data_IF_706241994649
#
_entry.id   IF_706241994649
#
_cell.length_a   1.000
_cell.length_b   1.000
_cell.length_c   1.000
_cell.angle_alpha   90.00
_cell.angle_beta   90.00
_cell.angle_gamma   90.00
#
_symmetry.space_group_name_H-M   'P 1'
#
loop_
_entity.id
_entity.type
_entity.pdbx_description
1 polymer ?
#
# COMPACT_ATOMS: atom_id res chain seq x y z
N UNK A 1 -16.04 6.66 25.96
CA UNK A 1 -15.63 6.71 24.96
C UNK A 1 -16.53 8.37 24.64
N UNK A 2 -15.95 8.76 23.97
CA UNK A 2 -17.00 9.54 22.54
C UNK A 2 -17.81 9.10 21.62
N UNK A 3 -18.95 8.90 21.83
CA UNK A 3 -19.72 7.79 20.67
C UNK A 3 -19.01 7.80 19.08
N UNK A 4 -18.81 9.38 18.66
CA UNK A 4 -18.38 9.96 17.35
C UNK A 4 -17.10 9.19 17.15
N UNK A 5 -16.23 9.67 17.96
CA UNK A 5 -14.81 8.79 18.02
C UNK A 5 -14.69 7.40 17.38
N UNK A 6 -15.73 6.91 18.43
CA UNK A 6 -15.68 5.14 18.31
C UNK A 6 -16.46 4.79 17.06
N UNK A 7 -17.44 5.34 15.93
CA UNK A 7 -17.55 5.15 14.91
C UNK A 7 -16.90 5.97 14.01
N UNK A 8 -16.41 6.42 14.00
CA UNK A 8 -14.80 7.17 12.84
C UNK A 8 -13.62 6.18 13.28
N UNK A 9 -13.39 5.98 14.23
CA UNK A 9 -12.34 4.83 14.41
C UNK A 9 -12.58 3.41 13.60
N UNK A 10 -14.03 3.08 14.04
CA UNK A 10 -14.47 1.73 13.21
C UNK A 10 -14.54 2.10 11.49
N UNK A 11 -15.09 3.28 11.26
CA UNK A 11 -14.98 3.46 10.15
C UNK A 11 -13.32 3.02 9.39
N UNK A 12 -12.50 3.87 9.62
CA UNK A 12 -11.30 4.18 9.73
C UNK A 12 -10.62 2.15 9.60
N UNK A 13 -11.17 1.53 10.29
CA UNK A 13 -10.96 0.03 10.52
C UNK A 13 -11.37 -0.95 9.19
N UNK A 14 -12.25 -0.27 9.10
CA UNK A 14 -13.52 -1.43 8.07
C UNK A 14 -13.31 -0.77 6.75
N UNK A 15 -12.40 0.65 6.21
CA UNK A 15 -11.71 1.24 5.06
C UNK A 15 -10.64 0.23 4.71
N UNK A 16 -9.58 0.04 6.04
CA UNK A 16 -8.49 -0.56 5.33
C UNK A 16 -8.61 -1.91 5.64
N UNK A 17 -9.50 -2.18 6.37
CA UNK A 17 -9.88 -3.81 6.32
C UNK A 17 -10.22 -4.15 4.82
N UNK A 18 -11.13 -3.99 4.16
CA UNK A 18 -11.37 -3.63 2.76
C UNK A 18 -10.11 -3.76 1.83
N UNK A 19 -9.15 -3.11 2.18
CA UNK A 19 -7.72 -3.02 1.65
C UNK A 19 -7.02 -4.48 1.46
N UNK A 20 -6.63 -4.56 2.95
CA UNK A 20 -5.69 -5.12 3.44
C UNK A 20 -5.83 -6.91 3.71
N UNK A 21 -7.31 -7.06 3.26
CA UNK A 21 -7.77 -8.63 2.99
C UNK A 21 -7.34 -9.03 1.55
N UNK A 22 -7.06 -8.79 0.52
CA UNK A 22 -6.34 -9.21 -0.46
C UNK A 22 -5.18 -8.08 -1.21
N UNK A 23 -4.79 -7.23 -0.59
CA UNK A 23 -3.39 -6.63 -1.51
C UNK A 23 -2.15 -6.87 -1.22
N UNK A 24 -1.47 -7.29 0.27
CA UNK A 24 -0.52 -8.12 0.03
C UNK A 24 -0.78 -9.52 -0.53
N UNK A 25 -1.53 -10.28 -1.19
CA UNK A 25 -1.11 -11.45 -1.88
C UNK A 25 -1.68 -11.61 -3.39
N UNK A 26 -2.54 -10.40 -3.90
CA UNK A 26 -3.03 -10.35 -5.01
C UNK A 26 -1.83 -10.75 -5.68
N UNK A 27 -0.48 -10.03 -5.80
CA UNK A 27 0.52 -10.15 -7.01
C UNK A 27 1.03 -12.01 -6.95
N UNK A 28 0.97 -12.59 -5.91
CA UNK A 28 0.84 -14.09 -5.36
C UNK A 28 0.18 -14.72 -6.41
N UNK A 29 -1.05 -14.22 -5.97
CA UNK A 29 -1.96 -15.15 -6.99
C UNK A 29 -2.23 -14.81 -8.33
N UNK A 30 -1.80 -13.46 -8.72
CA UNK A 30 -1.89 -13.24 -10.20
C UNK A 30 -0.87 -13.73 -11.10
N UNK A 31 0.43 -14.32 -10.31
CA UNK A 31 1.67 -14.29 -10.70
C UNK A 31 1.91 -16.52 -10.81
N UNK A 32 1.48 -16.69 -9.25
CA UNK A 32 1.45 -18.04 -9.21
C UNK A 32 0.29 -18.83 -10.55
N UNK A 33 0.60 -20.15 -10.61
CA UNK A 33 0.75 -21.05 -11.91
C UNK A 33 -0.69 -21.30 -11.75
N UNK A 34 -1.45 -21.70 -13.19
CA UNK A 34 -2.66 -22.12 -13.13
C UNK A 34 -2.73 -23.47 -12.69
N UNK A 35 -2.09 -24.45 -12.69
CA UNK A 35 -1.47 -25.72 -12.23
C UNK A 35 -1.73 -25.68 -10.21
N UNK A 36 -1.40 -24.73 -10.38
CA UNK A 36 -1.27 -24.20 -8.03
C UNK A 36 -2.69 -23.42 -8.43
N UNK A 37 -2.76 -23.14 -9.34
CA UNK A 37 -4.48 -22.45 -8.88
C UNK A 37 -4.77 -20.80 -9.01
N UNK A 38 -3.26 -20.58 -9.22
CA UNK A 38 -3.05 -19.20 -10.05
C UNK A 38 -3.53 -18.65 -11.53
N UNK A 39 -3.58 -17.31 -11.58
CA UNK A 39 -3.62 -16.60 -12.85
C UNK A 39 -3.01 -17.07 -13.97
N UNK A 40 -1.81 -17.20 -13.52
CA UNK A 40 -0.63 -17.23 -14.76
C UNK A 40 -0.19 -16.28 -15.63
N UNK A 41 -0.15 -14.64 -14.89
CA UNK A 41 -0.35 -13.56 -15.53
C UNK A 41 1.46 -13.44 -15.17
N UNK A 42 2.25 -12.84 -16.29
CA UNK A 42 3.02 -12.40 -16.75
C UNK A 42 3.17 -11.22 -15.52
N UNK A 43 4.82 -11.24 -15.02
CA UNK A 43 4.65 -9.67 -14.28
C UNK A 43 4.36 -8.45 -14.70
N UNK A 44 4.54 -8.28 -16.22
CA UNK A 44 3.98 -7.38 -16.74
C UNK A 44 2.52 -7.13 -16.86
N UNK A 45 2.19 -7.68 -16.84
CA UNK A 45 0.44 -8.24 -16.50
C UNK A 45 -0.34 -7.37 -15.48
N UNK A 46 0.69 -8.07 -14.25
CA UNK A 46 0.40 -7.62 -12.97
C UNK A 46 0.77 -6.28 -12.64
N UNK A 47 1.54 -5.79 -13.29
CA UNK A 47 1.71 -4.30 -13.48
C UNK A 47 1.11 -2.91 -13.69
N UNK A 48 0.52 -3.93 -14.77
CA UNK A 48 -0.79 -3.23 -15.52
C UNK A 48 -1.80 -3.21 -14.31
N UNK A 49 -2.28 -4.59 -14.04
CA UNK A 49 -3.59 -4.55 -13.07
C UNK A 49 -3.41 -3.49 -11.98
N UNK A 50 -2.29 -3.95 -11.20
CA UNK A 50 -1.80 -3.21 -9.71
C UNK A 50 -1.16 -1.80 -9.54
N UNK A 51 -0.47 -1.70 -10.50
CA UNK A 51 -0.06 -0.32 -11.06
C UNK A 51 -0.97 0.73 -11.68
N UNK A 52 -1.12 0.41 -12.60
CA UNK A 52 -1.53 1.13 -13.93
C UNK A 52 -3.10 1.43 -13.74
N UNK A 53 -3.95 0.19 -13.14
CA UNK A 53 -5.10 0.15 -12.87
C UNK A 53 -5.62 1.01 -11.69
N UNK A 54 -5.03 0.69 -11.07
CA UNK A 54 -5.12 1.36 -9.28
C UNK A 54 -4.35 2.84 -9.26
N UNK A 55 -3.41 3.54 -10.21
CA UNK A 55 -3.04 4.65 -10.56
C UNK A 55 -4.45 5.78 -11.23
N UNK A 56 -4.87 4.94 -12.37
CA UNK A 56 -6.42 5.77 -12.17
C UNK A 56 -7.20 6.36 -11.46
N UNK A 57 -7.31 5.32 -10.48
CA UNK A 57 -8.25 5.92 -9.19
C UNK A 57 -7.43 6.59 -8.45
N UNK A 58 -6.20 6.49 -8.30
CA UNK A 58 -5.44 7.39 -7.36
C UNK A 58 -5.51 9.25 -7.61
N UNK A 59 -5.46 8.98 -9.48
CA UNK A 59 -5.58 10.12 -10.15
C UNK A 59 -6.73 10.77 -9.91
N UNK A 60 -8.07 9.90 -10.51
CA UNK A 60 -9.25 10.60 -10.49
C UNK A 60 -9.85 11.05 -9.12
N UNK A 61 -9.22 10.13 -8.00
CA UNK A 61 -10.18 10.46 -6.78
C UNK A 61 -10.58 12.21 -5.90
N UNK A 62 -9.07 12.69 -6.11
CA UNK A 62 -9.44 13.97 -5.45
C UNK A 62 -10.87 15.14 -6.65
N UNK A 63 -10.80 14.49 -7.57
CA UNK A 63 -11.70 14.82 -8.83
C UNK A 63 -12.90 14.23 -8.58
N UNK A 64 -13.17 13.01 -8.24
CA UNK A 64 -14.56 12.09 -7.26
C UNK A 64 -14.87 12.88 -6.34
N UNK A 65 -13.62 12.85 -5.18
CA UNK A 65 -14.20 12.91 -3.80
C UNK A 65 -14.60 14.55 -3.55
N UNK A 66 -13.19 15.24 -4.23
CA UNK A 66 -13.65 16.86 -3.98
C UNK A 66 -14.62 17.36 -4.72
N UNK A 67 -14.40 17.45 -5.66
CA UNK A 67 -15.54 18.01 -6.71
C UNK A 67 -16.77 18.35 -7.01
N UNK A 68 -16.93 16.36 -6.96
CA UNK A 68 -18.55 15.71 -7.01
C UNK A 68 -19.11 15.34 -6.24
N UNK A 69 -18.26 14.96 -5.12
CA UNK A 69 -18.92 14.37 -3.45
C UNK A 69 -19.71 15.38 -3.05
N UNK A 70 -18.52 16.17 -2.48
CA UNK A 70 -18.95 17.58 -1.29
C UNK A 70 -19.55 18.38 -2.22
N UNK A 71 -20.18 18.48 -3.40
CA UNK A 71 -21.17 19.75 -4.02
C UNK A 71 -22.51 18.97 -3.95
N UNK A 72 -22.69 17.73 -3.86
CA UNK A 72 -24.05 17.14 -4.54
C UNK A 72 -24.50 16.01 -3.62
N UNK A 73 -23.78 15.80 -2.73
CA UNK A 73 -24.17 14.52 -1.64
C UNK A 73 -23.71 14.35 -0.62
N UNK A 74 -24.47 13.91 0.55
CA UNK A 74 -24.21 13.73 1.75
C UNK A 74 -22.78 12.66 1.72
N UNK A 75 -21.80 13.08 2.56
CA UNK A 75 -20.33 12.19 2.08
C UNK A 75 -20.53 10.75 3.02
N UNK A 76 -21.50 10.27 4.19
CA UNK A 76 -21.99 8.99 3.93
C UNK A 76 -22.96 8.15 3.58
N UNK A 77 -23.48 8.89 2.61
CA UNK A 77 -24.58 8.76 1.61
C UNK A 77 -23.49 8.37 0.30
N UNK A 78 -22.84 8.55 -0.25
CA UNK A 78 -21.79 8.40 -1.24
C UNK A 78 -20.74 7.39 -0.79
N UNK A 79 -20.09 7.29 -0.20
CA UNK A 79 -18.94 6.36 0.47
C UNK A 79 -19.45 5.25 0.56
N UNK A 80 -21.05 4.91 1.00
CA UNK A 80 -22.11 4.08 0.87
C UNK A 80 -22.07 3.51 -0.77
N UNK A 81 -22.45 4.39 -1.22
CA UNK A 81 -23.03 3.76 -2.38
C UNK A 81 -21.68 3.27 -3.64
N UNK A 82 -20.52 4.21 -2.93
CA UNK A 82 -19.04 3.51 -3.75
C UNK A 82 -19.13 2.25 -3.43
N UNK A 83 -18.57 2.33 -1.87
CA UNK A 83 -18.45 0.57 -1.17
C UNK A 83 -19.62 -0.53 -1.91
N UNK A 84 -20.41 -0.17 -2.00
CA UNK A 84 -21.41 -1.39 -2.73
C UNK A 84 -21.34 -1.45 -3.91
N UNK A 85 -20.96 -0.31 -5.01
CA UNK A 85 -20.65 -0.45 -6.20
C UNK A 85 -18.87 -1.65 -6.36
N UNK A 86 -18.03 -1.18 -5.62
CA UNK A 86 -17.06 -1.28 -5.44
C UNK A 86 -16.84 -2.99 -5.18
N UNK A 87 -17.66 -3.07 -4.44
CA UNK A 87 -17.97 -4.66 -3.50
C UNK A 87 -18.44 -5.32 -4.95
N UNK A 88 -19.07 -5.02 -5.68
CA UNK A 88 -19.81 -5.71 -6.35
C UNK A 88 -18.86 -6.44 -7.51
N UNK A 89 -18.13 -4.80 -7.86
CA UNK A 89 -16.75 -5.35 -8.83
C UNK A 89 -16.17 -5.88 -8.34
N UNK A 90 -15.41 -6.13 -6.81
CA UNK A 90 -14.39 -6.78 -6.25
C UNK A 90 -15.20 -8.24 -6.35
N UNK A 91 -16.16 -8.94 -6.20
CA UNK A 91 -16.37 -10.13 -6.34
C UNK A 91 -16.57 -10.60 -7.27
N UNK A 92 -17.23 -9.70 -8.32
CA UNK A 92 -17.25 -10.36 -10.31
C UNK A 92 -15.79 -10.38 -10.68
N UNK A 93 -14.32 -9.72 -9.92
CA UNK A 93 -12.95 -10.39 -10.09
C UNK A 93 -12.84 -11.10 -9.49
N UNK A 94 -13.49 -11.65 -8.44
CA UNK A 94 -12.63 -13.31 -8.46
C UNK A 94 -13.32 -14.73 -9.04
N UNK A 95 -14.20 -14.42 -10.09
CA UNK A 95 -14.75 -14.87 -11.12
C UNK A 95 -14.39 -14.67 -12.30
N UNK A 96 -12.76 -14.16 -12.87
CA UNK A 96 -12.35 -13.78 -14.15
C UNK A 96 -11.31 -14.39 -14.05
N UNK A 97 -11.13 -14.86 -15.35
CA UNK A 97 -10.03 -15.46 -15.79
C UNK A 97 -8.62 -14.90 -17.00
N UNK A 98 -10.12 -13.72 -17.43
CA UNK A 98 -9.31 -13.16 -18.32
C UNK A 98 -7.88 -12.25 -17.96
N UNK A 99 -7.02 -11.81 -18.55
CA UNK A 99 -6.63 -10.29 -18.10
C UNK A 99 -7.10 -8.80 -18.60
N UNK A 100 -7.88 -9.33 -19.92
CA UNK A 100 -8.48 -7.92 -20.57
C UNK A 100 -10.16 -7.58 -19.30
N UNK A 101 -10.61 -8.44 -18.60
CA UNK A 101 -10.94 -8.63 -18.07
C UNK A 101 -10.88 -7.96 -16.27
N UNK A 102 -9.58 -8.83 -15.97
CA UNK A 102 -9.09 -7.90 -14.94
C UNK A 102 -8.83 -6.97 -15.13
N UNK A 103 -8.02 -6.33 -15.71
CA UNK A 103 -7.67 -4.79 -16.40
C UNK A 103 -8.78 -3.87 -16.04
N UNK A 104 -9.98 -4.28 -16.74
CA UNK A 104 -10.98 -3.40 -16.70
C UNK A 104 -12.01 -3.36 -15.45
N UNK A 105 -11.84 -4.32 -14.82
CA UNK A 105 -12.43 -4.22 -13.66
C UNK A 105 -11.72 -4.24 -12.32
N UNK A 106 -10.45 -4.19 -12.43
CA UNK A 106 -9.38 -3.17 -11.85
C UNK A 106 -9.42 -1.69 -11.82
N UNK A 107 -9.24 -1.56 -12.67
CA UNK A 107 -9.67 0.13 -13.41
C UNK A 107 -11.18 0.39 -12.63
N UNK A 108 -11.80 -0.01 -13.22
CA UNK A 108 -13.47 0.30 -12.23
C UNK A 108 -13.28 0.73 -10.71
N UNK A 109 -12.77 -0.62 -10.10
CA UNK A 109 -12.75 -1.29 -8.76
C UNK A 109 -11.80 0.53 -8.28
N UNK A 110 -10.95 0.90 -8.57
CA UNK A 110 -9.95 1.72 -8.45
C UNK A 110 -10.09 3.31 -8.21
N UNK A 111 -11.15 3.25 -9.65
CA UNK A 111 -12.11 4.58 -9.38
C UNK A 111 -13.05 4.71 -8.70
N UNK A 112 -13.51 3.62 -7.77
CA UNK A 112 -14.47 3.78 -7.29
C UNK A 112 -14.38 3.64 -5.27
N UNK A 113 -13.13 2.68 -5.30
CA UNK A 113 -12.23 2.92 -3.79
C UNK A 113 -11.48 3.99 -3.93
N UNK A 114 -10.54 4.39 -4.35
CA UNK A 114 -9.41 5.59 -4.19
C UNK A 114 -10.60 6.54 -3.31
N UNK A 115 -11.52 6.95 -4.34
CA UNK A 115 -11.78 8.07 -3.62
C UNK A 115 -12.77 8.41 -2.28
N UNK A 116 -12.77 6.94 -1.72
CA UNK A 116 -13.81 6.87 -0.26
C UNK A 116 -12.35 7.12 0.62
N UNK A 117 -10.80 6.74 0.60
CA UNK A 117 -9.92 7.46 1.08
C UNK A 117 -9.67 8.91 1.74
N UNK A 118 -9.94 9.45 0.55
CA UNK A 118 -10.75 10.89 0.81
C UNK A 118 -11.62 11.28 1.68
N UNK A 119 -12.64 10.63 1.10
CA UNK A 119 -13.73 10.58 2.19
C UNK A 119 -14.08 10.74 3.61
N UNK A 120 -13.36 9.54 3.82
CA UNK A 120 -13.43 9.05 5.30
C UNK A 120 -12.41 10.06 6.10
N UNK A 121 -11.24 10.24 5.53
CA UNK A 121 -10.13 11.55 5.72
C UNK A 121 -11.02 12.93 5.99
N UNK A 122 -11.69 13.55 5.29
CA UNK A 122 -12.46 14.64 5.28
C UNK A 122 -13.57 14.78 6.43
N UNK A 123 -14.46 13.58 6.62
CA UNK A 123 -15.45 13.19 7.03
C UNK A 123 -14.65 13.11 8.84
N UNK A 124 -14.08 12.70 8.53
CA UNK A 124 -12.69 12.31 10.32
C UNK A 124 -12.65 14.19 10.97
N UNK A 125 -12.26 14.72 9.88
CA UNK A 125 -11.42 16.02 10.16
C UNK A 125 -12.51 16.78 10.51
N UNK A 126 -14.07 16.29 9.63
CA UNK A 126 -15.56 17.47 9.91
C UNK A 126 -15.96 17.23 11.22
N UNK A 127 -15.46 16.22 12.08
CA UNK A 127 -16.54 15.48 13.25
C UNK A 127 -15.61 15.53 14.32
N UNK A 128 -14.38 15.53 14.35
CA UNK A 128 -13.32 16.12 15.68
C UNK A 128 -13.06 17.66 15.88
N UNK A 129 -13.36 17.48 17.33
CA UNK A 129 -13.45 18.90 17.82
C UNK A 129 -11.85 19.39 17.81
N UNK A 130 -10.89 18.56 17.93
CA UNK A 130 -9.63 19.05 18.16
C UNK A 130 -8.63 17.84 17.17
N UNK A 131 -9.39 18.23 15.79
CA UNK A 131 -8.44 17.54 14.69
C UNK A 131 -6.96 17.15 14.57
N UNK A 132 -6.06 17.78 14.98
CA UNK A 132 -5.05 17.93 15.32
C UNK A 132 -4.67 17.02 16.59
N UNK A 133 -4.88 16.81 17.39
CA UNK A 133 -4.70 16.01 18.38
C UNK A 133 -5.39 14.53 18.38
N UNK A 134 -6.92 14.63 17.93
CA UNK A 134 -7.54 13.07 17.83
C UNK A 134 -7.65 12.23 16.37
N UNK A 135 -7.32 13.44 15.19
CA UNK A 135 -7.17 12.66 13.90
C UNK A 135 -6.39 11.28 14.09
N UNK A 136 -4.89 11.06 14.42
CA UNK A 136 -4.29 10.46 14.66
C UNK A 136 -4.48 8.92 15.32
N UNK A 137 -5.28 9.05 16.37
CA UNK A 137 -6.15 8.16 17.04
C UNK A 137 -6.98 7.34 16.58
N UNK A 138 -7.95 8.27 15.48
CA UNK A 138 -9.21 7.40 14.52
C UNK A 138 -8.32 6.90 13.81
N UNK A 139 -7.14 7.76 13.27
CA UNK A 139 -6.63 7.11 11.87
C UNK A 139 -5.83 5.75 12.02
N UNK A 140 -4.98 5.43 13.38
CA UNK A 140 -4.26 4.13 13.70
C UNK A 140 -5.36 3.16 13.74
N UNK A 141 -6.84 3.16 13.93
CA UNK A 141 -7.27 1.97 13.31
C UNK A 141 -7.55 1.77 12.29
N UNK A 142 -7.17 2.57 11.00
CA UNK A 142 -6.90 2.20 9.90
C UNK A 142 -5.66 1.33 9.81
N UNK A 143 -4.69 1.38 10.35
CA UNK A 143 -3.62 0.52 10.40
C UNK A 143 -3.76 -0.96 11.28
N UNK A 144 -4.38 -1.06 12.09
CA UNK A 144 -5.08 -2.00 12.92
C UNK A 144 -5.97 -2.77 12.15
N UNK A 145 -7.12 -2.20 11.18
CA UNK A 145 -7.89 -2.74 10.33
C UNK A 145 -6.96 -3.93 9.09
N UNK A 146 -5.63 -2.99 8.52
CA UNK A 146 -5.38 -3.39 7.64
C UNK A 146 -4.84 -4.63 8.07
N UNK A 147 -3.70 -4.87 9.21
CA UNK A 147 -2.98 -6.06 10.18
C UNK A 147 -4.46 -6.92 10.26
N UNK A 148 -4.96 -6.58 10.60
CA UNK A 148 -6.44 -7.61 11.34
C UNK A 148 -6.43 -8.62 10.03
N UNK A 149 -6.68 -7.85 8.79
CA UNK A 149 -7.30 -8.24 7.72
C UNK A 149 -6.28 -9.37 6.92
N UNK A 150 -5.30 -8.80 6.99
CA UNK A 150 -4.27 -9.64 6.64
C UNK A 150 -3.46 -10.96 7.72
N UNK A 151 -3.94 -10.82 8.80
CA UNK A 151 -3.99 -12.04 9.58
C UNK A 151 -5.06 -13.33 9.62
N UNK A 152 -5.99 -12.67 9.74
CA UNK A 152 -7.40 -13.58 10.08
C UNK A 152 -7.70 -14.01 8.96
N UNK A 153 -7.78 -13.37 7.65
CA UNK A 153 -8.34 -14.48 6.69
C UNK A 153 -7.02 -15.89 6.44
N UNK A 154 -6.24 -15.69 5.86
CA UNK A 154 -4.78 -16.52 5.69
C UNK A 154 -4.82 -17.63 6.59
N UNK A 155 -5.06 -17.16 7.97
CA UNK A 155 -4.97 -18.10 9.31
C UNK A 155 -6.00 -18.83 9.49
N UNK A 156 -6.94 -18.06 8.92
CA UNK A 156 -8.37 -19.04 9.53
C UNK A 156 -8.74 -20.07 8.12
N UNK A 157 -8.69 -19.18 6.74
CA UNK A 157 -8.78 -19.83 5.63
C UNK A 157 -7.96 -20.38 4.50
N UNK A 158 -6.69 -20.29 4.98
CA UNK A 158 -6.20 -21.17 4.00
C UNK A 158 -5.10 -22.36 5.09
N UNK A 159 -5.67 -22.36 6.43
CA UNK A 159 -4.99 -23.69 7.27
C UNK A 159 -6.34 -24.75 7.32
N UNK A 160 -6.09 -26.04 7.86
CA UNK A 160 -6.85 -27.09 8.31
C UNK A 160 -5.78 -27.25 9.62
N UNK A 161 -6.98 -27.99 10.62
CA UNK A 161 -6.23 -28.31 11.86
C UNK A 161 -5.78 -27.54 12.84
N UNK A 162 -5.76 -26.12 12.95
CA UNK A 162 -5.54 -25.01 13.79
C UNK A 162 -5.48 -24.97 15.24
N UNK A 163 -4.17 -25.08 15.56
CA UNK A 163 -3.82 -24.86 16.92
C UNK A 163 -3.68 -23.50 17.08
N UNK A 164 -3.82 -23.30 18.66
CA UNK A 164 -3.48 -21.51 18.91
C UNK A 164 -2.14 -21.62 19.68
N UNK A 165 -1.41 -20.83 19.25
CA UNK A 165 -0.50 -20.41 20.28
C UNK A 165 0.00 -19.00 20.65
N UNK A 166 0.24 -18.68 21.85
CA UNK A 166 1.09 -17.48 22.35
C UNK A 166 1.45 -16.37 21.51
N UNK A 167 2.38 -16.77 21.06
CA UNK A 167 3.55 -16.07 19.96
C UNK A 167 2.62 -16.11 18.85
N UNK A 168 3.05 -15.10 18.02
CA UNK A 168 2.77 -15.02 16.42
C UNK A 168 3.79 -16.21 15.77
N UNK A 169 3.07 -17.03 14.87
CA UNK A 169 1.85 -16.59 14.13
C UNK A 169 0.61 -17.00 14.59
N UNK A 170 0.17 -16.40 15.93
CA UNK A 170 -1.30 -17.06 16.85
C UNK A 170 -1.76 -18.44 16.32
N UNK A 171 -2.18 -18.75 15.32
CA UNK A 171 -2.62 -20.17 14.70
C UNK A 171 -1.81 -20.49 13.66
N UNK A 172 -1.59 -21.46 13.92
CA UNK A 172 -0.52 -22.23 13.43
C UNK A 172 -1.41 -23.81 12.70
N UNK A 173 -1.26 -24.30 11.78
CA UNK A 173 -1.82 -25.41 11.48
C UNK A 173 -1.45 -25.80 9.47
N UNK A 174 -2.06 -27.33 9.15
CA UNK A 174 -1.11 -27.10 7.92
C UNK A 174 -1.99 -26.24 6.54
N UNK A 175 -1.08 -25.74 6.17
CA UNK A 175 -1.58 -25.29 5.01
C UNK A 175 -2.84 -26.03 3.76
N UNK A 176 -3.63 -25.84 3.07
CA UNK A 176 -4.63 -26.49 2.66
C UNK A 176 -3.90 -26.66 1.43
N UNK A 177 -4.33 -27.82 0.26
CA UNK A 177 -3.53 -28.37 -0.99
C UNK A 177 -3.80 -26.98 -2.12
N UNK A 178 -5.22 -26.54 -1.54
CA UNK A 178 -5.63 -25.50 -2.28
C UNK A 178 -5.51 -24.16 -2.19
N UNK A 179 -4.24 -23.99 -1.28
CA UNK A 179 -4.31 -22.33 -0.84
C UNK A 179 -4.07 -21.12 -1.92
N UNK A 180 -3.13 -21.60 -2.73
CA UNK A 180 -2.98 -20.55 -4.05
C UNK A 180 -4.66 -20.01 -4.66
N UNK A 181 -5.31 -21.10 -5.11
CA UNK A 181 -6.48 -21.24 -5.52
C UNK A 181 -7.22 -20.28 -4.33
N UNK A 182 -7.58 -20.47 -3.11
CA UNK A 182 -8.21 -19.49 -2.07
C UNK A 182 -7.91 -18.49 -2.03
N UNK A 183 -6.93 -17.98 -2.71
CA UNK A 183 -6.64 -16.53 -2.34
C UNK A 183 -8.19 -15.54 -3.43
N UNK A 184 -8.27 -16.27 -4.36
CA UNK A 184 -9.55 -15.50 -4.94
C UNK A 184 -10.40 -15.62 -3.91
N UNK A 185 -10.76 -16.03 -3.03
CA UNK A 185 -11.95 -15.60 -1.75
C UNK A 185 -11.40 -13.98 -0.91
N UNK A 186 -10.29 -13.69 -0.90
CA UNK A 186 -9.41 -12.49 -0.68
C UNK A 186 -10.36 -11.52 -1.04
N UNK A 187 -10.59 -11.69 -2.27
CA UNK A 187 -11.57 -10.63 -3.08
C UNK A 187 -13.33 -11.14 -3.21
N UNK A 188 -13.65 -11.70 -2.39
CA UNK A 188 -15.30 -12.06 -2.05
C UNK A 188 -15.47 -11.34 -1.14
N UNK A 189 -14.22 -11.83 0.08
CA UNK A 189 -14.43 -11.03 1.87
C UNK A 189 -14.04 -9.65 1.20
N UNK A 190 -13.35 -9.17 0.62
CA UNK A 190 -13.32 -7.71 0.38
C UNK A 190 -14.34 -7.05 0.24
N UNK A 191 -15.32 -8.03 -1.31
CA UNK A 191 -16.60 -7.08 -1.30
C UNK A 191 -18.09 -7.46 -0.10
N UNK A 192 -17.88 -8.36 0.61
CA UNK A 192 -19.14 -8.59 1.54
C UNK A 192 -18.64 -7.60 2.81
N UNK A 193 -17.32 -7.65 3.30
CA UNK A 193 -16.48 -6.19 4.34
C UNK A 193 -17.35 -5.15 3.35
N UNK A 194 -16.87 -4.48 2.64
CA UNK A 194 -17.37 -3.18 1.86
C UNK A 194 -18.66 -3.09 2.18
N UNK A 195 -19.85 -4.40 1.66
CA UNK A 195 -21.43 -4.36 2.27
C UNK A 195 -21.52 -3.89 3.45
N UNK A 196 -20.96 -4.55 4.08
CA UNK A 196 -21.33 -4.55 5.80
C UNK A 196 -20.82 -2.93 6.28
N UNK A 197 -19.68 -2.54 5.72
CA UNK A 197 -18.97 -0.85 5.67
C UNK A 197 -20.20 -0.22 5.40
N UNK A 198 -20.61 -0.47 4.09
CA UNK A 198 -21.82 0.42 3.19
C UNK A 198 -23.04 0.64 4.58
N UNK A 199 -23.60 -0.37 4.33
CA UNK A 199 -24.39 -0.82 5.82
C UNK A 199 -24.06 0.17 6.82
N UNK A 200 -22.79 0.21 7.56
CA UNK A 200 -22.58 0.61 8.67
C UNK A 200 -22.25 2.38 8.27
N UNK A 201 -22.16 2.69 6.94
CA UNK A 201 -22.21 4.51 7.26
C UNK A 201 -23.55 4.94 7.21
N UNK A 202 -24.67 4.29 7.52
CA UNK A 202 -26.19 4.82 7.25
C UNK A 202 -25.82 4.71 9.06
N UNK A 203 -24.79 5.00 10.09
CA UNK A 203 -24.79 4.72 11.50
C UNK A 203 -23.93 6.18 11.41
N UNK A 204 -23.10 6.26 10.34
CA UNK A 204 -21.58 7.29 11.06
C UNK A 204 -22.70 8.78 10.90
N UNK A 205 -21.84 10.22 11.34
CA UNK A 205 -22.53 11.69 11.79
C UNK A 205 -22.98 11.51 10.56
N UNK A 206 -23.79 12.99 10.09
CA UNK A 206 -24.11 12.94 9.07
C UNK A 206 -23.25 14.45 8.49
N UNK A 207 -23.17 14.41 7.32
CA UNK A 207 -21.88 14.98 6.54
C UNK A 207 -22.74 15.91 5.37
N UNK A 208 -23.43 16.90 5.50
CA UNK A 208 -23.75 17.59 4.05
C UNK A 208 -22.92 17.80 3.36
N UNK A 209 -23.38 18.09 2.28
CA UNK A 209 -22.36 18.84 0.99
C UNK A 209 -22.50 20.52 1.61
N UNK A 210 -21.03 20.54 1.09
CA UNK A 210 -20.63 21.45 1.20
C UNK A 210 -20.24 22.46 -0.75
N UNK A 211 -21.28 23.49 -0.29
CA UNK A 211 -21.83 24.13 -1.18
C UNK A 211 -20.54 25.52 -2.29
N UNK A 212 -20.05 25.69 -1.19
CA UNK A 212 -18.43 26.72 -1.61
C UNK A 212 -17.48 25.88 -2.32
N UNK A 213 -17.20 26.08 -3.11
CA UNK A 213 -16.42 25.69 -4.40
C UNK A 213 -14.57 25.79 -3.80
N UNK A 214 -13.70 24.65 -4.03
CA UNK A 214 -12.18 24.79 -4.00
C UNK A 214 -12.07 26.03 -5.42
N UNK A 215 -11.05 26.62 -5.01
CA UNK A 215 -10.60 27.63 -6.00
C UNK A 215 -9.97 26.68 -7.26
N UNK A 216 -10.64 26.62 -8.46
CA UNK A 216 -9.70 26.06 -9.63
C UNK A 216 -8.80 26.27 -10.38
N UNK A 217 -8.03 27.73 -9.85
CA UNK A 217 -6.66 28.23 -9.75
C UNK A 217 -5.68 27.83 -8.79
N UNK A 218 -6.00 27.03 -7.52
CA UNK A 218 -5.15 26.65 -6.79
C UNK A 218 -4.32 25.50 -7.36
N UNK A 219 -4.76 24.29 -7.69
CA UNK A 219 -3.79 23.22 -9.09
C UNK A 219 -2.54 23.93 -9.55
N UNK A 220 -3.19 24.96 -10.62
CA UNK A 220 -2.14 25.72 -11.41
C UNK A 220 -1.09 26.57 -10.62
N UNK A 221 -1.37 27.11 -9.38
CA UNK A 221 -0.14 27.36 -8.46
C UNK A 221 0.26 26.55 -7.81
N UNK A 222 0.03 25.30 -7.78
CA UNK A 222 0.88 24.03 -6.89
C UNK A 222 1.55 23.68 -7.67
N UNK A 223 1.42 23.42 -9.27
CA UNK A 223 2.77 23.36 -10.02
C UNK A 223 3.83 24.58 -10.34
N UNK A 224 3.43 25.25 -9.58
CA UNK A 224 4.74 26.32 -10.03
C UNK A 224 5.43 26.61 -8.88
N UNK A 225 5.15 25.45 -7.70
CA UNK A 225 6.14 24.89 -6.45
C UNK A 225 7.31 23.97 -7.83
N UNK A 226 6.82 23.69 -8.63
CA UNK A 226 8.36 22.71 -9.00
C UNK A 226 9.31 23.93 -9.88
N UNK A 227 9.19 24.94 -10.19
CA UNK A 227 10.11 26.10 -9.69
C UNK A 227 11.19 26.15 -8.91
N UNK A 228 10.59 25.88 -7.85
CA UNK A 228 11.75 25.99 -6.31
C UNK A 228 12.65 24.59 -6.41
N UNK A 229 13.81 25.01 -6.48
CA UNK A 229 14.79 23.66 -6.66
C UNK A 229 14.87 22.83 -5.85
N UNK A 230 14.20 23.09 -4.64
CA UNK A 230 14.35 21.99 -3.54
C UNK A 230 13.10 21.20 -3.44
N UNK A 231 11.84 22.19 -4.14
CA UNK A 231 10.76 20.97 -4.26
C UNK A 231 10.72 20.49 -5.68
N UNK A 232 11.35 20.98 -6.79
CA UNK A 232 11.51 20.07 -7.68
C UNK A 232 12.70 18.94 -7.71
N UNK A 233 13.63 18.88 -6.62
CA UNK A 233 14.45 17.87 -6.45
C UNK A 233 14.09 17.05 -5.21
N UNK A 234 12.87 17.35 -4.59
CA UNK A 234 12.28 16.41 -3.93
C UNK A 234 10.86 15.68 -4.74
N UNK A 235 10.58 15.90 -5.86
CA UNK A 235 9.72 15.48 -6.62
C UNK A 235 10.70 14.64 -7.26
N UNK A 236 12.02 14.76 -8.21
CA UNK A 236 12.43 14.48 -8.66
C UNK A 236 13.34 13.11 -8.12
N UNK A 237 13.49 13.02 -6.62
CA UNK A 237 13.76 12.19 -5.23
C UNK A 237 12.49 11.30 -5.25
N UNK A 238 11.48 12.04 -5.30
CA UNK A 238 10.17 11.31 -4.76
C UNK A 238 9.77 9.97 -5.81
N UNK A 239 9.53 10.19 -7.26
CA UNK A 239 9.60 9.80 -8.35
C UNK A 239 9.87 8.04 -8.36
N UNK A 240 11.12 7.69 -8.67
CA UNK A 240 11.97 6.76 -8.87
C UNK A 240 11.52 6.02 -7.14
N UNK A 241 11.26 6.56 -6.16
CA UNK A 241 11.12 6.03 -4.59
C UNK A 241 9.96 5.27 -4.97
N UNK A 242 8.50 6.26 -5.52
CA UNK A 242 7.52 5.86 -5.65
C UNK A 242 7.21 4.54 -6.39
N UNK A 243 7.80 4.43 -7.76
CA UNK A 243 8.17 3.31 -8.70
C UNK A 243 8.58 2.09 -7.79
N UNK A 244 9.92 2.39 -7.27
CA UNK A 244 10.22 0.84 -6.36
C UNK A 244 9.80 0.34 -5.53
N UNK A 245 8.73 1.06 -4.48
CA UNK A 245 7.99 0.94 -3.64
C UNK A 245 6.80 0.43 -4.04
N UNK A 246 6.08 0.77 -5.17
CA UNK A 246 5.17 -0.10 -5.60
C UNK A 246 5.48 -1.13 -6.05
N UNK A 247 6.44 -1.19 -7.18
CA UNK A 247 7.29 -2.77 -7.45
C UNK A 247 7.62 -3.95 -6.77
N UNK A 248 7.87 -3.29 -4.72
CA UNK A 248 8.29 -4.73 -3.99
C UNK A 248 6.67 -4.90 -3.26
N UNK A 249 5.74 -4.25 -3.53
CA UNK A 249 4.26 -4.82 -3.15
C UNK A 249 3.78 -5.61 -3.75
N UNK A 250 4.34 -5.48 -5.67
CA UNK A 250 4.03 -6.14 -6.57
C UNK A 250 4.80 -7.58 -7.07
N UNK A 251 6.01 -7.74 -6.07
CA UNK A 251 7.27 -8.51 -6.02
C UNK A 251 7.46 -9.44 -4.32
N UNK A 252 7.04 -8.43 -3.33
CA UNK A 252 7.27 -9.27 -1.97
C UNK A 252 6.92 -10.45 -2.00
N UNK A 253 5.57 -10.26 -2.40
CA UNK A 253 4.67 -12.03 -1.99
C UNK A 253 5.04 -13.45 -2.98
N UNK A 254 5.19 -13.19 -4.36
CA UNK A 254 6.17 -13.81 -5.28
C UNK A 254 7.63 -14.39 -4.71
N UNK A 255 8.70 -13.58 -3.91
CA UNK A 255 9.87 -13.20 -3.79
C UNK A 255 9.53 -14.26 -2.11
N UNK A 256 8.56 -14.09 -1.24
CA UNK A 256 8.57 -15.07 0.04
C UNK A 256 8.32 -16.42 -0.56
N UNK A 257 7.10 -16.13 -1.58
CA UNK A 257 7.06 -17.52 -2.08
C UNK A 257 8.22 -18.72 -2.60
N UNK A 258 8.19 -17.81 -3.69
CA UNK A 258 9.20 -18.80 -4.91
C UNK A 258 10.92 -18.62 -4.66
N UNK A 259 11.36 -17.46 -3.95
CA UNK A 259 12.65 -17.65 -3.51
C UNK A 259 12.95 -18.19 -2.44
N UNK A 260 11.98 -17.79 -1.34
CA UNK A 260 12.06 -18.10 0.15
C UNK A 260 11.37 -19.45 0.32
N UNK A 261 10.29 -20.19 0.28
CA UNK A 261 10.07 -21.00 0.42
C UNK A 261 8.66 -20.84 1.08
N UNK A 262 8.25 -19.58 1.51
CA UNK A 262 7.25 -19.38 2.27
C UNK A 262 6.21 -19.87 1.57
N UNK A 263 5.33 -20.66 3.26
CA UNK A 263 4.10 -21.26 2.43
C UNK A 263 3.09 -19.46 2.30
N UNK A 264 2.15 -20.26 1.21
CA UNK A 264 1.04 -18.97 1.13
C UNK A 264 0.55 -18.14 2.31
N UNK A 265 -0.24 -18.68 3.25
CA UNK A 265 -0.86 -18.79 4.66
C UNK A 265 -0.15 -17.25 4.83
N UNK A 266 1.23 -17.25 5.26
CA UNK A 266 2.20 -16.24 6.30
C UNK A 266 2.74 -15.14 5.07
N UNK A 267 2.22 -15.70 3.87
CA UNK A 267 3.11 -14.21 3.43
C UNK A 267 2.34 -12.89 3.88
N UNK A 268 0.78 -12.72 3.95
CA UNK A 268 -0.01 -11.30 4.13
C UNK A 268 0.75 -11.13 5.88
N UNK A 269 0.99 -11.70 6.70
CA UNK A 269 1.34 -11.73 7.87
C UNK A 269 2.30 -10.96 8.07
N UNK A 270 3.76 -12.14 6.90
CA UNK A 270 5.29 -11.61 7.10
C UNK A 270 5.12 -9.87 6.44
N UNK A 271 4.16 -9.80 5.92
CA UNK A 271 4.79 -8.25 4.97
C UNK A 271 4.05 -7.43 6.19
N UNK A 272 2.91 -7.83 7.14
CA UNK A 272 2.33 -6.62 7.96
C UNK A 272 3.55 -6.16 9.38
N UNK A 273 4.78 -7.43 9.25
CA UNK A 273 6.07 -6.80 9.99
C UNK A 273 6.39 -5.59 9.88
N UNK A 274 6.22 -5.20 8.24
CA UNK A 274 6.70 -3.36 7.88
C UNK A 274 5.33 -2.43 8.74
N UNK A 275 4.33 -2.47 8.82
CA UNK A 275 3.60 -2.10 9.46
C UNK A 275 3.75 -1.55 10.62
N UNK A 276 3.66 -2.88 11.23
CA UNK A 276 4.03 -2.82 12.91
C UNK A 276 5.48 -1.66 13.06
N UNK A 277 6.77 -2.08 12.45
CA UNK A 277 7.43 -0.96 12.34
C UNK A 277 7.12 0.71 12.38
N UNK A 278 6.60 0.70 11.24
CA UNK A 278 5.83 1.80 10.37
C UNK A 278 5.51 2.71 11.39
N UNK A 279 4.43 2.04 12.68
CA UNK A 279 4.04 2.80 13.75
C UNK A 279 4.98 3.15 14.86
N UNK A 280 5.94 2.57 14.98
CA UNK A 280 7.15 3.15 16.02
C UNK A 280 8.05 4.22 15.15
N UNK A 281 8.29 4.26 14.07
CA UNK A 281 9.02 4.94 13.22
C UNK A 281 8.32 6.23 13.51
N UNK A 282 6.85 6.31 12.86
CA UNK A 282 6.01 7.34 12.79
C UNK A 282 5.78 8.22 14.48
N UNK A 283 6.04 7.62 15.34
CA UNK A 283 5.58 7.78 16.78
C UNK A 283 7.73 8.34 16.79
N UNK A 284 8.74 8.14 16.13
CA UNK A 284 9.75 8.33 16.11
C UNK A 284 10.19 9.96 15.27
N UNK A 285 9.47 10.03 14.26
CA UNK A 285 9.60 10.71 13.15
C UNK A 285 10.14 12.39 13.73
N UNK A 286 9.21 12.93 14.35
CA UNK A 286 9.43 13.97 15.17
C UNK A 286 11.03 14.41 15.76
N UNK A 287 11.18 13.57 16.32
CA UNK A 287 12.78 13.38 17.05
C UNK A 287 13.75 13.44 15.95
N UNK A 288 13.25 13.03 14.64
CA UNK A 288 14.63 12.49 14.17
C UNK A 288 14.16 13.62 13.00
N UNK A 289 13.36 14.28 12.70
CA UNK A 289 13.00 15.51 11.77
C UNK A 289 14.13 16.60 12.73
N UNK A 290 13.89 16.53 14.73
CA UNK A 290 14.55 18.00 14.89
C UNK A 290 16.10 17.87 14.92
N UNK A 291 16.37 16.68 15.02
CA UNK A 291 17.58 16.33 14.88
C UNK A 291 18.60 16.14 13.82
N UNK A 292 18.08 15.51 12.86
CA UNK A 292 18.60 15.24 11.24
C UNK A 292 18.46 16.45 10.28
N UNK A 293 17.38 17.42 10.69
CA UNK A 293 16.21 17.95 9.54
C UNK A 293 15.76 16.96 8.40
N UNK A 294 15.17 17.98 7.60
CA UNK A 294 14.41 17.07 6.35
C UNK A 294 15.37 16.57 5.56
N UNK A 295 16.15 17.24 5.05
CA UNK A 295 17.39 16.75 4.60
C UNK A 295 17.58 15.30 4.43
N UNK A 296 18.26 15.20 5.61
CA UNK A 296 19.29 13.71 6.27
C UNK A 296 18.51 12.55 6.48
N UNK A 297 16.93 12.91 7.17
CA UNK A 297 15.72 12.43 7.79
C UNK A 297 15.15 11.73 6.20
N UNK A 298 15.15 12.61 4.90
CA UNK A 298 14.99 12.03 3.94
C UNK A 298 15.28 10.83 3.35
N UNK A 299 17.33 11.54 3.12
CA UNK A 299 17.90 10.67 3.07
C UNK A 299 18.24 8.85 3.43
N UNK A 300 18.17 9.06 4.87
CA UNK A 300 17.92 8.16 5.67
C UNK A 300 16.75 7.23 5.13
N UNK A 301 15.85 7.83 4.99
CA UNK A 301 14.59 7.29 3.98
C UNK A 301 14.54 6.25 2.87
N UNK A 302 15.95 6.83 2.18
CA UNK A 302 16.19 6.36 0.97
C UNK A 302 17.06 5.42 0.94
N UNK A 303 18.28 5.29 2.19
CA UNK A 303 19.30 4.35 2.60
C UNK A 303 18.13 3.15 3.03
N UNK A 304 17.38 3.37 3.75
CA UNK A 304 16.70 2.09 4.73
C UNK A 304 16.03 1.34 3.25
N UNK A 305 15.47 1.82 2.22
CA UNK A 305 15.26 1.03 0.80
C UNK A 305 16.40 0.42 0.29
N UNK A 306 17.72 0.98 -0.01
CA UNK A 306 18.84 0.53 -0.49
C UNK A 306 19.11 -0.79 0.73
N UNK A 307 19.71 -0.45 2.00
CA UNK A 307 19.43 -1.67 2.70
C UNK A 307 18.97 -2.53 2.63
N UNK A 308 16.86 -2.89 2.83
CA UNK A 308 16.35 -3.65 2.77
C UNK A 308 16.68 -4.24 0.88
N UNK A 309 16.31 -3.74 0.13
CA UNK A 309 16.46 -4.46 -1.27
C UNK A 309 17.80 -5.13 -1.42
N UNK A 310 19.23 -4.77 -0.85
CA UNK A 310 20.41 -5.07 -0.81
C UNK A 310 20.21 -6.46 0.30
N UNK A 311 19.79 -6.20 0.73
CA UNK A 311 19.55 -7.92 2.44
C UNK A 311 18.84 -8.96 1.01
N UNK A 312 17.29 -8.52 0.56
CA UNK A 312 16.54 -9.21 -0.30
C UNK A 312 17.47 -10.09 -1.62
N UNK A 313 18.33 -8.69 -2.29
CA UNK A 313 19.53 -9.01 -3.16
C UNK A 313 20.31 -10.90 -2.80
N UNK A 314 20.84 -10.03 -1.76
CA UNK A 314 21.76 -11.00 -0.88
C UNK A 314 21.22 -12.58 -0.84
N UNK A 315 20.27 -12.51 0.07
CA UNK A 315 19.65 -13.79 0.08
C UNK A 315 19.18 -14.49 -1.20
N UNK A 316 18.92 -13.69 -2.05
CA UNK A 316 18.56 -14.43 -3.59
C UNK A 316 19.65 -14.95 -3.96
N UNK A 317 21.09 -14.85 -4.11
CA UNK A 317 22.53 -15.73 -4.52
C UNK A 317 21.97 -16.92 -4.44
N UNK A 318 21.33 -17.41 -3.17
CA UNK A 318 20.99 -18.37 -2.82
C UNK A 318 20.04 -19.31 -3.61
N UNK A 319 20.03 -20.76 -4.06
CA UNK A 319 19.11 -21.47 -5.12
C UNK A 319 18.13 -20.90 -4.38
N UNK A 320 17.25 -21.06 -5.25
CA UNK A 320 15.44 -21.01 -4.68
C UNK A 320 15.31 -21.90 -3.49
N UNK A 321 14.73 -21.81 -2.63
CA UNK A 321 14.28 -22.62 -1.43
C UNK A 321 13.03 -23.56 -2.07
N UNK A 322 12.85 -24.70 -1.42
CA UNK A 322 11.60 -25.55 -1.77
C UNK A 322 10.68 -24.79 -0.60
N UNK A 323 9.49 -25.41 -0.71
CA UNK A 323 8.26 -25.47 0.83
C UNK A 323 9.19 -25.61 1.95
N UNK A 324 9.32 -24.30 3.09
CA UNK A 324 9.68 -24.76 4.10
C UNK A 324 8.77 -24.99 5.18
N UNK A 325 8.97 -26.25 4.85
CA UNK A 325 7.81 -27.33 6.01
C UNK A 325 9.07 -28.72 6.21
N UNK A 326 8.60 -29.18 7.74
CA UNK A 326 9.68 -30.55 7.77
C UNK A 326 8.74 -31.72 7.02
N UNK A 327 9.06 -32.79 7.83
CA UNK A 327 8.86 -34.03 6.96
C UNK A 327 7.19 -34.01 7.93
N UNK A 328 6.80 -33.47 8.63
CA UNK A 328 5.32 -33.44 8.45
C UNK A 328 4.50 -32.78 7.85
N UNK A 329 4.78 -31.42 7.43
CA UNK A 329 4.57 -30.87 6.63
C UNK A 329 4.26 -29.55 7.13
N UNK A 330 4.46 -29.36 8.53
CA UNK A 330 4.44 -28.27 9.32
C UNK A 330 5.67 -27.04 9.16
N UNK A 331 5.16 -25.68 8.83
CA UNK A 331 5.83 -24.52 8.55
C UNK A 331 7.32 -24.37 9.41
N UNK A 332 8.09 -24.36 9.05
CA UNK A 332 9.72 -24.15 9.36
C UNK A 332 10.41 -22.95 9.43
N UNK A 333 10.97 -22.12 10.10
CA UNK A 333 11.50 -21.00 10.22
C UNK A 333 12.97 -21.64 9.31
N UNK A 334 13.22 -21.11 8.21
CA UNK A 334 14.70 -21.12 7.62
C UNK A 334 15.28 -19.63 7.90
N UNK A 335 16.78 -19.66 8.17
CA UNK A 335 17.77 -18.45 8.40
C UNK A 335 17.42 -17.47 6.80
N UNK A 336 17.19 -17.82 5.64
CA UNK A 336 16.74 -16.32 4.61
C UNK A 336 15.80 -15.93 4.88
N UNK A 337 14.65 -17.04 5.17
CA UNK A 337 13.40 -16.26 5.49
C UNK A 337 12.82 -15.61 7.36
N UNK A 338 14.11 -15.88 7.86
CA UNK A 338 13.85 -15.31 8.96
C UNK A 338 14.63 -13.75 8.71
N UNK A 339 15.40 -13.39 7.99
CA UNK A 339 16.45 -12.11 7.09
C UNK A 339 15.65 -11.42 6.42
N UNK A 340 14.62 -12.29 5.25
CA UNK A 340 13.75 -11.62 4.66
C UNK A 340 12.47 -11.04 5.58
N UNK A 341 11.86 -11.80 6.45
CA UNK A 341 10.79 -11.15 7.10
C UNK A 341 11.34 -9.89 8.05
N UNK A 342 11.92 -10.39 8.84
CA UNK A 342 13.04 -9.05 10.12
C UNK A 342 12.96 -8.13 9.38
N UNK A 343 13.80 -7.98 7.90
CA UNK A 343 14.14 -6.87 7.38
C UNK A 343 12.78 -6.42 6.90
N UNK A 344 11.77 -6.63 7.06
CA UNK A 344 10.93 -5.83 6.75
C UNK A 344 10.42 -4.63 7.68
N UNK A 345 11.13 -5.04 9.24
CA UNK A 345 11.38 -3.28 10.11
C UNK A 345 11.70 -2.63 8.93
N UNK A 346 12.78 -2.62 8.29
CA UNK A 346 13.40 -1.09 7.21
C UNK A 346 11.87 -0.55 6.85
N UNK A 347 10.97 -1.60 6.29
CA UNK A 347 9.77 -0.98 5.36
C UNK A 347 9.00 0.17 6.24
N UNK A 348 9.08 0.27 7.44
CA UNK A 348 8.47 1.15 8.35
C UNK A 348 9.37 2.65 8.58
N UNK A 349 10.69 2.22 8.63
CA UNK A 349 11.80 3.20 8.28
C UNK A 349 11.84 4.30 6.96
N UNK A 350 11.77 3.35 6.00
CA UNK A 350 11.41 3.68 4.48
C UNK A 350 9.99 4.29 4.26
N UNK A 351 8.88 4.09 5.04
CA UNK A 351 7.74 5.03 4.69
C UNK A 351 8.12 6.51 5.76
N UNK A 352 8.41 6.47 6.69
CA UNK A 352 8.18 7.17 7.94
C UNK A 352 9.51 8.55 7.50
N UNK A 353 10.35 8.20 7.18
CA UNK A 353 11.44 8.13 7.12
C UNK A 353 11.30 9.30 5.54
N UNK A 354 11.27 8.40 4.66
CA UNK A 354 10.88 9.19 2.95
C UNK A 354 9.74 9.95 3.03
N UNK A 355 8.82 8.84 3.34
CA UNK A 355 6.98 9.80 2.69
C UNK A 355 6.14 10.56 3.44
N UNK A 356 6.84 10.14 4.60
CA UNK A 356 6.00 11.23 5.60
C UNK A 356 6.81 12.30 5.87
N UNK A 357 7.91 11.99 5.52
CA UNK A 357 8.84 13.20 5.77
C UNK A 357 8.66 14.21 4.20
N UNK A 358 8.48 13.39 3.52
CA UNK A 358 8.69 14.67 2.25
C UNK A 358 7.15 15.19 2.20
N UNK A 359 5.79 14.56 2.60
CA UNK A 359 4.15 15.16 2.95
C UNK A 359 4.88 16.48 3.69
N UNK A 360 5.29 16.18 5.07
CA UNK A 360 5.77 16.79 5.92
C UNK A 360 6.50 18.15 5.22
N UNK A 361 7.30 18.28 4.40
CA UNK A 361 8.24 19.17 3.95
C UNK A 361 7.54 19.91 3.64
N UNK A 362 6.49 19.07 1.81
CA UNK A 362 5.79 19.81 1.47
C UNK A 362 5.02 21.20 1.92
N UNK A 363 4.38 20.09 3.41
CA UNK A 363 3.24 20.93 4.03
C UNK A 363 4.11 22.65 4.64
N UNK A 364 5.39 22.62 4.68
CA UNK A 364 6.24 23.16 5.54
C UNK A 364 6.19 24.73 4.39
N UNK A 365 6.69 24.27 2.96
CA UNK A 365 7.21 24.94 2.18
C UNK A 365 6.30 25.27 1.36
N UNK A 366 4.91 25.02 1.21
CA UNK A 366 3.76 25.60 0.49
C UNK A 366 3.15 26.72 1.49
N UNK A 367 2.76 27.81 0.89
CA UNK A 367 2.27 29.17 1.00
C UNK A 367 0.87 28.67 1.00
N UNK A 368 0.25 29.10 2.48
CA UNK A 368 -0.91 28.49 2.92
C UNK A 368 -1.99 28.42 1.94
N UNK A 369 -2.03 29.73 1.09
CA UNK A 369 -3.58 29.81 -0.11
C UNK A 369 -2.98 28.46 -0.97
N UNK A 370 -1.95 27.44 -1.03
CA UNK A 370 -2.23 26.46 -2.14
C UNK A 370 -1.64 25.09 -0.99
N UNK A 371 -1.41 25.58 0.05
CA UNK A 371 -0.80 24.00 0.76
C UNK A 371 -1.44 23.24 0.46
N UNK A 372 -3.10 22.51 0.29
CA UNK A 372 -3.71 21.53 0.54
C UNK A 372 -3.55 20.83 -1.07
N UNK A 373 -3.35 22.31 -2.05
CA UNK A 373 -3.23 22.04 -3.45
C UNK A 373 -1.97 20.99 -3.66
N UNK A 374 -1.11 21.34 -2.80
CA UNK A 374 0.79 21.15 -2.79
C UNK A 374 0.39 19.61 -2.57
N UNK A 375 -0.20 19.50 -1.48
CA UNK A 375 -0.18 17.96 -0.61
C UNK A 375 -0.54 16.84 -1.73
N UNK A 376 -2.31 17.68 -2.81
CA UNK A 376 -2.61 16.63 -3.29
C UNK A 376 -2.02 16.64 -4.85
N UNK A 377 -1.31 17.61 -5.58
CA UNK A 377 -0.46 17.31 -6.51
C UNK A 377 0.76 16.29 -6.25
N UNK A 378 1.33 16.37 -5.14
CA UNK A 378 2.44 15.68 -4.74
C UNK A 378 2.17 14.44 -4.41
N UNK A 379 0.89 14.07 -3.51
CA UNK A 379 0.14 12.81 -3.44
C UNK A 379 -0.15 11.85 -4.88
N UNK A 380 -0.48 12.88 -6.05
CA UNK A 380 -0.62 12.38 -7.16
C UNK A 380 0.44 11.91 -7.34
N UNK A 381 1.23 12.69 -7.56
CA UNK A 381 3.03 12.55 -8.15
C UNK A 381 3.27 11.17 -7.61
N UNK A 382 3.26 10.87 -5.80
CA UNK A 382 3.78 9.42 -5.47
C UNK A 382 2.44 8.46 -5.21
N UNK A 383 1.48 8.37 -5.55
CA UNK A 383 0.42 7.31 -5.16
C UNK A 383 -0.44 7.65 -6.84
N UNK A 384 -0.44 8.04 -7.50
CA UNK A 384 -0.55 7.79 -8.70
C UNK A 384 0.40 7.70 -9.87
N UNK A 385 1.26 8.36 -10.48
CA UNK A 385 2.08 8.53 -11.34
C UNK A 385 3.29 7.61 -11.10
N UNK A 386 3.53 7.35 -9.72
CA UNK A 386 4.78 6.27 -9.80
C UNK A 386 4.86 4.88 -9.95
N UNK A 387 3.38 4.35 -8.92
CA UNK A 387 2.62 3.23 -9.36
C UNK A 387 2.16 3.02 -10.91
N UNK A 388 1.87 4.50 -11.37
CA UNK A 388 1.68 4.16 -13.16
C UNK A 388 2.78 3.39 -13.99
N UNK A 389 4.00 4.25 -13.35
CA UNK A 389 5.27 3.69 -14.33
C UNK A 389 5.90 2.31 -13.49
N UNK A 390 5.55 2.31 -12.45
CA UNK A 390 5.70 0.99 -12.09
C UNK A 390 6.01 -0.43 -12.06
N UNK A 391 4.39 -0.30 -13.20
CA UNK A 391 3.44 -1.35 -13.97
C UNK A 391 4.15 -1.83 -15.22
N UNK A 392 4.71 -0.89 -16.07
CA UNK A 392 5.31 -0.89 -17.21
C UNK A 392 6.82 -1.45 -16.72
N UNK A 393 7.48 -0.89 -15.92
CA UNK A 393 8.79 -1.20 -15.62
C UNK A 393 9.17 -2.50 -14.68
N UNK A 394 7.76 -3.14 -14.09
CA UNK A 394 8.09 -4.28 -13.79
C UNK A 394 7.92 -5.80 -15.06
N UNK A 395 7.27 -4.86 -15.99
CA UNK A 395 7.16 -6.06 -17.61
C UNK A 395 8.53 -6.08 -17.67
N UNK A 396 9.47 -5.27 -17.74
CA UNK A 396 10.67 -5.09 -18.28
C UNK A 396 11.39 -5.63 -17.07
N UNK A 397 11.63 -5.87 -15.96
CA UNK A 397 11.84 -6.72 -14.99
C UNK A 397 12.00 -7.75 -15.22
N UNK A 398 10.52 -7.98 -15.85
CA UNK A 398 10.19 -9.88 -16.22
C UNK A 398 10.76 -10.37 -17.16
N UNK A 399 11.14 -9.42 -18.25
CA UNK A 399 11.65 -9.85 -19.09
C UNK A 399 13.32 -9.77 -19.02
N UNK A 400 13.44 -9.10 -18.33
CA UNK A 400 15.26 -8.96 -18.04
C UNK A 400 16.05 -9.88 -16.94
N UNK A 401 14.71 -10.28 -16.03
CA UNK A 401 15.41 -11.12 -14.63
C UNK A 401 14.46 -12.20 -15.01
N UNK A 402 13.81 -12.57 -15.52
CA UNK A 402 12.61 -13.83 -15.41
C UNK A 402 13.00 -14.22 -16.76
N UNK A 403 12.03 -15.61 -16.57
CA UNK A 403 11.86 -16.67 -17.73
C UNK A 403 9.95 -15.99 -18.16
N UNK A 404 10.06 -16.55 -19.73
CA UNK A 404 8.91 -16.06 -19.58
C UNK A 404 7.14 -14.60 -19.07
N UNK A 405 8.21 -13.58 -18.99
CA UNK A 405 7.99 -12.62 -18.87
C UNK A 405 7.48 -12.39 -17.35
N UNK A 406 7.94 -13.79 -15.87
CA UNK A 406 8.10 -13.88 -14.87
C UNK A 406 9.48 -13.47 -14.30
N UNK A 407 9.14 -12.66 -13.18
CA UNK A 407 10.34 -13.03 -12.26
C UNK A 407 10.93 -13.84 -11.85
N UNK A 408 12.27 -14.55 -12.09
CA UNK A 408 13.15 -15.95 -11.53
C UNK A 408 14.09 -15.53 -10.83
N UNK A 409 15.10 -14.67 -11.34
CA UNK A 409 15.85 -13.52 -10.66
C UNK A 409 15.61 -12.80 -10.02
N UNK A 410 15.52 -12.84 -8.93
CA UNK A 410 15.25 -12.04 -8.30
C UNK A 410 16.33 -11.18 -6.99
N UNK A 411 17.20 -11.74 -6.93
CA UNK A 411 18.89 -11.25 -7.29
C UNK A 411 19.09 -9.67 -8.07
N UNK A 412 19.16 -10.34 -9.43
CA UNK A 412 19.01 -8.90 -10.57
C UNK A 412 18.33 -8.21 -10.18
N UNK A 413 16.56 -8.35 -9.72
CA UNK A 413 15.84 -7.70 -9.44
C UNK A 413 15.49 -6.73 -8.61
N UNK A 414 16.38 -6.95 -7.16
CA UNK A 414 16.35 -6.32 -6.04
C UNK A 414 17.55 -5.78 -5.93
N UNK A 415 18.55 -6.14 -6.43
CA UNK A 415 19.78 -4.89 -7.11
C UNK A 415 19.70 -4.31 -7.61
N UNK A 416 18.52 -4.12 -8.84
CA UNK A 416 18.54 -2.96 -9.43
C UNK A 416 17.55 -2.47 -8.84
N UNK A 417 16.63 -2.26 -8.01
CA UNK A 417 15.90 -1.52 -7.20
C UNK A 417 16.60 -0.83 -5.87
N UNK A 418 17.84 -1.80 -5.42
CA UNK A 418 18.57 -1.21 -4.38
C UNK A 418 19.62 -0.11 -4.83
N UNK A 419 20.19 -0.50 -6.18
CA UNK A 419 20.54 1.29 -7.10
C UNK A 419 20.09 1.84 -7.19
N UNK A 420 18.44 2.19 -7.83
CA UNK A 420 17.66 3.18 -7.34
C UNK A 420 17.48 3.83 -6.27
N UNK A 421 17.86 3.21 -5.26
CA UNK A 421 17.39 3.56 -4.12
C UNK A 421 18.60 4.53 -3.61
N UNK A 422 19.90 4.10 -3.59
CA UNK A 422 21.00 4.44 -3.56
C UNK A 422 21.67 5.99 -4.25
N UNK A 423 21.01 5.95 -5.43
CA UNK A 423 20.86 6.85 -6.31
C UNK A 423 20.05 7.90 -5.96
N UNK A 424 19.01 7.79 -5.52
CA UNK A 424 18.06 8.73 -4.89
C UNK A 424 18.68 9.23 -3.37
N UNK A 425 19.29 7.64 -2.66
CA UNK A 425 19.47 8.95 -1.20
C UNK A 425 21.05 9.97 -1.63
N UNK A 426 21.87 9.34 -2.96
CA UNK A 426 22.62 10.60 -3.23
C UNK A 426 22.39 11.79 -3.75
N UNK A 427 21.22 11.52 -4.41
CA UNK A 427 20.68 12.95 -4.96
C UNK A 427 20.11 13.72 -3.64
N UNK A 428 19.41 13.63 -2.93
CA UNK A 428 18.98 13.83 -1.84
C UNK A 428 20.32 14.75 -0.93
N UNK A 429 21.21 13.75 -0.54
CA UNK A 429 21.78 13.97 0.39
C UNK A 429 22.88 15.43 -0.47
N UNK A 430 23.31 15.00 -1.74
CA UNK A 430 23.96 15.95 -2.57
C UNK A 430 23.25 17.12 -2.72
N UNK A 431 22.00 16.98 -3.61
CA UNK A 431 21.27 18.27 -4.37
C UNK A 431 20.39 18.76 -3.16
N UNK A 432 19.68 18.09 -2.71
CA UNK A 432 18.51 18.60 -1.80
C UNK A 432 18.82 19.84 -0.91
N UNK A 433 17.74 20.96 -0.37
CA UNK A 433 18.57 21.90 0.20
C UNK A 433 16.78 22.16 1.12
N UNK A 434 17.11 21.98 2.12
CA UNK A 434 16.38 22.57 3.37
C UNK A 434 16.32 23.96 3.06
N UNK A 435 15.17 24.15 3.07
CA UNK A 435 14.47 25.95 2.84
C UNK A 435 14.09 25.85 4.24
N UNK A 436 13.63 25.14 4.70
CA UNK A 436 13.03 25.47 6.68
C UNK A 436 13.98 25.23 7.30
N UNK A 437 15.12 25.93 7.74
CA UNK A 437 16.51 25.97 8.17
C UNK A 437 16.65 27.33 7.80
#
# INVERSE_FOLDING_TARGET
>A
MDTIKSRLSLMMFLQYAVWGVWLPVLATYLQSSVADGGMGFTSGQVGLIIGVAGSVGAVSAPFIAGQFADRYFATEKFLAALLVLGGIVKISLSYQDSFAAWLVLATLYSVLYMPTLSLTNSMAFAHLDKAESDFPRVRVWGTIGWIAASWLFPMIWLQSNLEFQVLPPFFVGNEVPDATARLADTLKVSGVVAFLYAGFCFLLPHTPPKKDGVEKLAFKKAFSLLTRKSFAVLVAASLPVAVIHQIYFMQAGPFFENQLGMLVTYIAPAMTVGQFAEIGFLALLGTLLMRLGFKWTITLGALAYFARYTIWGLISLQDSAGPSVDAAGQFVWTAPLMIGVFSQILHGLCYACFFASAFMYVDRVADEDIRNSAQTVFGIIILGVGPMIAGPALGILGNVFGEAGVVTNFAGMWFTLATIALLTAALVAIVFRDETQ
#
